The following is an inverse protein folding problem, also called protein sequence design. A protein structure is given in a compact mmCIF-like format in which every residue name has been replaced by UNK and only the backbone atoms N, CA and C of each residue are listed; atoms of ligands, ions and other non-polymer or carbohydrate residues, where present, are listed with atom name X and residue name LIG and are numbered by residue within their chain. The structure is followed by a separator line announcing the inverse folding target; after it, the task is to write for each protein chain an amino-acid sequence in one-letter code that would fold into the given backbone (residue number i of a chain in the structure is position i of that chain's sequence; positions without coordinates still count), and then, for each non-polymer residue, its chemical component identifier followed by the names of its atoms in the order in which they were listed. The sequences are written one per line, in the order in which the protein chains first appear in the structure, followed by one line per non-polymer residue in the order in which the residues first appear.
data_IF_749000647126
#
_entry.id   IF_749000647126
#
_cell.length_a   1.000
_cell.length_b   1.000
_cell.length_c   1.000
_cell.angle_alpha   90.00
_cell.angle_beta   90.00
_cell.angle_gamma   90.00
#
_symmetry.space_group_name_H-M   'P 1'
#
loop_
_entity.id
_entity.type
_entity.pdbx_description
1 polymer ?
#
# COMPACT_ATOMS: atom_id res chain seq x y z
N UNK A 1 9.60 5.27 8.24
CA UNK A 1 11.24 5.75 8.77
C UNK A 1 10.86 6.89 9.66
N UNK A 2 10.72 8.15 9.29
CA UNK A 2 10.31 9.34 9.69
C UNK A 2 10.06 9.75 10.46
N UNK A 3 8.84 8.95 11.10
CA UNK A 3 7.40 8.88 12.46
C UNK A 3 8.65 8.18 13.18
N UNK A 4 9.07 7.04 12.98
CA UNK A 4 10.21 6.14 13.96
C UNK A 4 10.97 7.00 14.45
N UNK A 5 11.81 7.88 13.59
CA UNK A 5 12.62 9.00 14.13
C UNK A 5 12.51 9.81 14.64
N UNK A 6 11.77 10.30 14.82
CA UNK A 6 10.86 11.34 15.61
C UNK A 6 10.95 12.86 14.43
N UNK A 7 11.09 12.38 12.91
CA UNK A 7 11.39 13.77 12.37
C UNK A 7 9.91 14.35 11.73
N UNK A 8 8.82 13.02 11.93
CA UNK A 8 7.61 13.66 11.57
C UNK A 8 6.58 13.03 12.37
N UNK A 9 5.29 13.83 12.98
CA UNK A 9 4.31 13.15 13.78
C UNK A 9 3.04 12.68 13.24
N UNK A 10 2.44 12.16 13.70
CA UNK A 10 1.25 11.67 12.96
C UNK A 10 0.00 12.90 12.92
N UNK A 11 0.33 13.73 14.36
CA UNK A 11 -0.25 15.49 14.70
C UNK A 11 0.29 16.33 13.53
N UNK A 12 1.14 16.37 12.83
CA UNK A 12 1.72 17.34 11.95
C UNK A 12 0.48 17.90 11.43
N UNK A 13 0.52 19.12 11.35
CA UNK A 13 -0.45 19.96 10.22
C UNK A 13 -0.07 19.98 8.99
N UNK A 14 -0.40 19.54 8.18
CA UNK A 14 -0.23 20.34 6.83
C UNK A 14 -0.71 20.88 5.84
N UNK A 15 -0.05 21.98 5.49
CA UNK A 15 -0.98 23.34 4.83
C UNK A 15 -0.95 22.46 3.20
N UNK A 16 -2.25 22.41 3.02
CA UNK A 16 -2.09 21.86 1.16
C UNK A 16 -2.00 22.90 0.17
N UNK A 17 -0.57 22.26 -0.38
CA UNK A 17 -0.27 23.23 -1.64
C UNK A 17 -1.53 23.33 -2.73
N UNK A 18 -1.36 24.36 -3.56
CA UNK A 18 -1.88 24.89 -5.32
C UNK A 18 -1.62 23.39 -6.38
N UNK A 19 -0.61 22.60 -5.91
CA UNK A 19 -0.42 21.71 -6.59
C UNK A 19 -1.25 20.68 -6.15
N UNK A 20 -0.88 20.03 -4.74
CA UNK A 20 -1.73 18.74 -4.38
C UNK A 20 -3.19 18.96 -4.48
N UNK A 21 -3.96 20.31 -4.46
CA UNK A 21 -5.07 20.27 -4.66
C UNK A 21 -5.73 20.16 -6.14
N UNK A 22 -4.74 19.95 -7.28
CA UNK A 22 -4.83 19.90 -8.46
C UNK A 22 -4.69 18.76 -9.30
N UNK A 23 -4.04 17.88 -8.27
CA UNK A 23 -3.99 16.19 -9.15
C UNK A 23 -5.08 15.73 -9.05
N UNK A 24 -4.91 14.84 -10.56
CA UNK A 24 -6.13 14.43 -11.12
C UNK A 24 -6.23 12.84 -10.25
N UNK A 25 -6.89 12.31 -10.73
CA UNK A 25 -7.42 10.86 -10.36
C UNK A 25 -8.21 10.76 -9.47
N UNK A 26 -8.04 9.39 -8.37
CA UNK A 26 -8.97 9.27 -7.09
C UNK A 26 -8.21 10.37 -6.02
N UNK A 27 -9.65 10.90 -5.84
CA UNK A 27 -9.00 12.13 -4.29
C UNK A 27 -10.05 12.34 -3.32
N UNK A 28 -9.48 12.88 -2.03
CA UNK A 28 -10.47 13.44 -1.05
C UNK A 28 -11.01 14.87 -1.37
N UNK A 29 -10.58 15.14 -2.54
CA UNK A 29 -10.90 16.75 -3.04
C UNK A 29 -10.15 17.65 -1.68
N UNK A 30 -9.07 18.02 -1.37
CA UNK A 30 -8.37 18.71 -1.42
C UNK A 30 -8.24 20.30 -1.79
N UNK A 31 -8.35 21.28 -1.00
CA UNK A 31 -8.42 22.68 -1.53
C UNK A 31 -6.91 23.25 -1.00
N UNK A 32 -6.56 23.96 -1.82
CA UNK A 32 -5.67 24.82 -1.39
C UNK A 32 -5.36 25.56 -0.26
N UNK A 33 -4.77 25.54 0.75
CA UNK A 33 -4.75 26.12 2.14
C UNK A 33 -5.74 25.59 2.69
N UNK A 34 -6.15 24.50 2.82
CA UNK A 34 -6.84 23.44 4.11
C UNK A 34 -6.05 22.97 4.43
N UNK A 35 -6.14 22.38 6.08
CA UNK A 35 -4.95 22.00 7.04
C UNK A 35 -5.11 20.65 7.25
N UNK A 36 -4.85 20.19 7.38
CA UNK A 36 -5.23 18.63 7.72
C UNK A 36 -3.95 17.69 8.60
N UNK A 37 -4.45 16.73 9.47
CA UNK A 37 -3.14 16.22 10.47
C UNK A 37 -2.66 15.30 9.36
N UNK A 38 -1.21 14.92 9.68
CA UNK A 38 -0.45 13.51 8.46
C UNK A 38 -1.40 12.48 8.88
N UNK A 39 -2.11 11.96 9.57
CA UNK A 39 -2.74 10.82 9.98
C UNK A 39 -3.50 11.05 9.20
N UNK A 40 -4.32 11.98 8.92
CA UNK A 40 -5.79 11.62 8.16
C UNK A 40 -5.59 12.10 7.03
N UNK A 41 -4.27 12.36 6.72
CA UNK A 41 -3.75 12.26 4.83
C UNK A 41 -3.41 10.62 4.83
N UNK A 42 -2.61 10.44 6.02
CA UNK A 42 -1.77 8.89 5.25
C UNK A 42 -3.72 7.62 5.59
N UNK A 43 -4.63 8.13 6.33
CA UNK A 43 -5.49 7.04 6.00
C UNK A 43 -6.25 7.08 5.04
N UNK A 44 -6.54 8.95 3.84
CA UNK A 44 -6.78 9.15 2.92
C UNK A 44 -6.22 8.28 1.43
N UNK A 45 -4.39 8.13 1.73
CA UNK A 45 -3.91 7.33 1.18
C UNK A 45 -4.19 6.02 0.96
N UNK A 46 -3.99 5.48 2.24
CA UNK A 46 -4.08 3.62 1.98
C UNK A 46 -5.04 3.36 2.35
N UNK A 47 -6.34 3.83 2.46
CA UNK A 47 -7.58 3.18 2.47
C UNK A 47 -8.29 3.67 1.02
N UNK A 48 -8.17 4.66 0.74
CA UNK A 48 -9.30 5.05 0.01
C UNK A 48 -8.24 5.73 -1.48
N UNK A 49 -6.97 5.48 -1.27
CA UNK A 49 -5.99 5.78 -2.31
C UNK A 49 -6.00 7.11 -3.18
N UNK A 50 -5.88 8.50 -2.43
CA UNK A 50 -5.76 8.87 -2.52
C UNK A 50 -4.85 10.24 -3.49
N UNK A 51 -4.63 10.43 -4.34
CA UNK A 51 -3.58 11.23 -5.04
C UNK A 51 -3.38 12.31 -4.89
N UNK A 52 -4.21 13.30 -4.59
CA UNK A 52 -4.00 15.07 -3.42
C UNK A 52 -3.27 14.73 -2.67
N UNK A 53 -3.45 13.62 -1.79
CA UNK A 53 -3.28 12.87 -0.26
C UNK A 53 -1.91 12.74 -0.47
N UNK A 54 -1.54 12.13 -1.47
CA UNK A 54 0.22 11.38 -1.49
C UNK A 54 0.98 12.42 -2.03
N UNK A 55 0.41 13.96 -2.68
CA UNK A 55 1.00 15.06 -3.22
C UNK A 55 1.59 15.70 -1.54
N UNK A 56 0.47 15.85 -0.96
CA UNK A 56 0.65 16.51 -0.01
C UNK A 56 1.41 16.13 1.03
N UNK A 57 1.53 14.87 0.95
CA UNK A 57 2.39 14.00 2.11
C UNK A 57 3.54 14.31 1.64
N UNK A 58 4.23 14.00 0.66
CA UNK A 58 5.55 13.46 -0.23
C UNK A 58 6.07 15.29 -0.11
N UNK A 59 5.05 16.23 -0.50
CA UNK A 59 5.54 17.76 -0.27
C UNK A 59 6.17 17.87 1.15
N UNK A 60 4.95 17.70 2.09
CA UNK A 60 5.53 17.62 3.61
C UNK A 60 6.63 17.13 4.36
N UNK A 61 6.78 15.68 4.01
CA UNK A 61 7.74 14.76 4.59
C UNK A 61 9.44 15.80 3.97
N UNK A 62 9.60 15.41 2.65
CA UNK A 62 10.53 16.40 2.20
C UNK A 62 10.61 17.55 1.11
N UNK A 63 10.06 18.06 1.80
CA UNK A 63 9.99 19.84 1.10
C UNK A 63 9.96 19.47 -0.63
N UNK A 64 9.83 18.53 -1.21
CA UNK A 64 9.47 18.39 -2.44
C UNK A 64 9.62 17.28 -3.02
N UNK A 65 8.29 16.63 -3.78
CA UNK A 65 7.82 15.70 -4.79
C UNK A 65 9.19 14.84 -5.39
N UNK A 66 10.34 15.58 -6.70
CA UNK A 66 11.21 15.41 -7.09
C UNK A 66 12.01 14.64 -5.58
N UNK A 67 12.66 15.28 -4.95
CA UNK A 67 12.91 14.56 -3.77
C UNK A 67 12.40 13.85 -2.76
N UNK A 68 11.12 13.33 -2.51
CA UNK A 68 10.80 12.20 -2.40
C UNK A 68 10.44 11.19 -2.91
N UNK A 69 10.44 11.25 -4.32
CA UNK A 69 10.59 10.17 -5.29
C UNK A 69 12.44 9.50 -5.41
N UNK A 70 12.77 10.33 -5.24
CA UNK A 70 14.23 10.23 -5.26
C UNK A 70 15.07 9.29 -4.14
N UNK A 71 13.73 9.34 -2.85
CA UNK A 71 13.96 8.61 -1.39
C UNK A 71 13.26 7.36 -1.44
N UNK A 72 12.24 7.54 -2.36
CA UNK A 72 11.36 6.35 -2.75
C UNK A 72 12.20 5.22 -3.39
N UNK A 73 12.77 5.77 -4.44
CA UNK A 73 14.11 4.49 -5.48
C UNK A 73 14.96 4.20 -4.47
N UNK A 74 15.81 5.36 -3.81
CA UNK A 74 16.75 4.71 -3.15
C UNK A 74 16.39 3.42 -2.04
N UNK A 75 15.27 3.88 -1.01
CA UNK A 75 14.24 2.73 -0.45
C UNK A 75 14.17 1.32 -1.00
N UNK A 76 14.24 1.52 -1.93
CA UNK A 76 13.79 0.64 -2.88
C UNK A 76 14.90 -0.55 -3.43
N UNK A 77 15.65 0.48 -3.86
CA UNK A 77 17.13 -0.34 -3.80
C UNK A 77 17.95 -1.20 -2.36
N UNK A 78 17.74 -0.01 -0.93
CA UNK A 78 17.90 -0.58 -0.26
C UNK A 78 17.39 -1.79 0.62
N UNK A 79 16.10 -2.09 0.02
CA UNK A 79 15.05 -2.80 0.32
C UNK A 79 15.64 -4.45 -0.66
N UNK A 80 16.17 -4.48 -1.51
CA UNK A 80 16.71 -5.36 -2.53
C UNK A 80 15.71 -5.13 -3.83
N UNK A 81 14.83 -4.16 -4.15
CA UNK A 81 13.27 -3.93 -5.36
C UNK A 81 14.35 -3.88 -6.67
N UNK A 82 15.15 -4.92 -7.07
CA UNK A 82 16.23 -4.12 -8.36
C UNK A 82 15.58 -3.81 -9.31
N UNK A 83 14.16 -4.56 -10.06
CA UNK A 83 13.15 -4.11 -11.12
C UNK A 83 12.50 -3.17 -11.22
N UNK A 84 12.63 -2.07 -9.96
CA UNK A 84 11.56 -1.10 -9.35
C UNK A 84 12.40 0.52 -10.08
N UNK A 85 11.40 1.03 -10.34
CA UNK A 85 11.59 2.50 -10.88
C UNK A 85 10.01 3.06 -10.21
N UNK A 86 10.52 4.57 -9.39
CA UNK A 86 9.26 5.38 -8.95
C UNK A 86 9.46 6.54 -9.81
N UNK A 87 8.58 7.25 -10.49
CA UNK A 87 8.74 8.79 -10.83
C UNK A 87 7.49 9.43 -10.92
N UNK A 88 6.61 8.55 -9.99
CA UNK A 88 5.42 9.43 -9.23
C UNK A 88 5.26 9.20 -7.99
N UNK A 89 4.67 9.80 -7.23
CA UNK A 89 4.14 9.63 -5.47
C UNK A 89 2.47 8.99 -6.18
N UNK A 90 1.95 8.99 -6.60
CA UNK A 90 0.70 8.58 -7.06
C UNK A 90 0.53 7.28 -8.10
N UNK A 91 1.11 6.96 -9.07
CA UNK A 91 1.07 6.27 -9.90
C UNK A 91 0.07 6.51 -11.02
N UNK A 92 -0.50 7.47 -11.21
CA UNK A 92 -1.42 8.20 -12.56
C UNK A 92 -0.34 7.82 -13.87
N UNK A 93 -1.11 7.37 -14.73
CA UNK A 93 -0.64 7.44 -16.12
C UNK A 93 0.49 8.96 -16.69
N UNK A 94 1.94 8.63 -17.29
CA UNK A 94 2.70 9.88 -17.57
C UNK A 94 2.05 10.74 -17.67
N UNK A 95 2.40 11.81 -17.99
CA UNK A 95 2.24 12.94 -19.28
C UNK A 95 3.07 12.43 -20.25
N UNK A 96 2.94 13.45 -21.25
CA UNK A 96 4.11 13.28 -22.53
C UNK A 96 4.99 14.11 -22.14
N UNK A 97 6.20 12.86 -22.48
CA UNK A 97 7.51 13.03 -22.47
C UNK A 97 8.09 12.34 -20.74
N UNK A 98 7.43 12.06 -19.81
CA UNK A 98 7.72 11.50 -18.65
C UNK A 98 7.76 10.08 -19.03
N UNK A 99 8.35 9.74 -17.64
CA UNK A 99 8.47 7.90 -17.49
C UNK A 99 7.36 7.28 -16.60
N UNK A 100 6.97 5.91 -16.97
CA UNK A 100 6.03 5.07 -16.31
C UNK A 100 6.80 4.64 -14.87
N UNK A 101 6.24 4.43 -13.81
CA UNK A 101 6.29 3.71 -12.62
C UNK A 101 6.30 2.06 -13.21
N UNK A 102 7.57 1.54 -12.76
CA UNK A 102 7.57 -0.18 -12.97
C UNK A 102 7.78 -0.34 -11.56
N UNK A 103 7.72 -2.06 -11.95
CA UNK A 103 8.13 -2.79 -10.77
C UNK A 103 7.66 -4.28 -11.03
N UNK A 104 8.06 -4.98 -10.39
CA UNK A 104 8.14 -6.79 -10.76
C UNK A 104 7.39 -7.10 -9.32
N UNK A 105 6.38 -8.33 -9.20
CA UNK A 105 6.09 -9.31 -8.46
C UNK A 105 6.92 -9.59 -7.15
N UNK A 106 7.73 -9.79 -7.68
CA UNK A 106 8.66 -10.24 -6.56
C UNK A 106 9.54 -9.10 -5.95
N UNK A 107 9.28 -7.52 -6.64
CA UNK A 107 9.51 -6.02 -6.25
C UNK A 107 9.05 -5.70 -5.09
N UNK A 108 7.58 -6.08 -5.03
CA UNK A 108 6.13 -5.97 -5.01
C UNK A 108 6.43 -6.61 -3.56
N UNK A 109 6.58 -8.22 -3.65
CA UNK A 109 6.73 -8.85 -2.26
C UNK A 109 7.68 -8.03 -1.28
N UNK A 110 8.76 -7.91 -1.48
CA UNK A 110 9.87 -7.11 -0.47
C UNK A 110 9.23 -5.67 0.01
N UNK A 111 8.64 -5.65 -1.17
CA UNK A 111 7.75 -3.94 -0.21
C UNK A 111 6.87 -4.33 0.81
N UNK A 112 6.26 -5.33 0.30
CA UNK A 112 4.99 -5.49 1.07
C UNK A 112 5.52 -6.21 2.96
N UNK A 113 6.54 -7.00 2.46
CA UNK A 113 6.96 -7.45 3.90
C UNK A 113 7.48 -6.26 4.74
N UNK A 114 8.68 -5.19 3.91
CA UNK A 114 8.74 -4.46 4.51
C UNK A 114 7.33 -3.65 5.73
N UNK A 115 6.25 -3.67 4.62
CA UNK A 115 4.95 -2.77 5.19
C UNK A 115 4.32 -3.44 6.22
N UNK A 116 4.67 -4.98 6.53
CA UNK A 116 3.98 -5.31 7.45
C UNK A 116 4.94 -5.75 8.57
N UNK A 117 6.04 -4.83 8.71
CA UNK A 117 6.54 -4.53 10.16
C UNK A 117 6.35 -3.70 11.02
N UNK A 118 4.90 -2.60 9.83
CA UNK A 118 4.06 -0.72 10.37
C UNK A 118 2.85 -1.49 10.67
N UNK A 119 2.58 -1.81 12.06
CA UNK A 119 1.40 -1.83 12.69
C UNK A 119 -0.16 -0.98 12.22
N UNK A 120 0.95 0.02 12.34
CA UNK A 120 -0.05 1.42 11.63
C UNK A 120 -0.81 1.21 10.40
N UNK A 121 -0.10 0.78 9.50
CA UNK A 121 -0.08 0.50 7.75
C UNK A 121 -1.06 -0.43 7.82
N UNK A 122 -1.10 -1.44 8.28
CA UNK A 122 -2.27 -2.67 8.70
C UNK A 122 -3.00 -2.61 9.35
N UNK A 123 -3.56 -1.39 10.25
CA UNK A 123 -4.58 -0.91 10.71
C UNK A 123 -4.99 -0.10 9.66
N UNK A 124 -4.73 0.68 9.09
CA UNK A 124 -5.52 1.61 7.70
C UNK A 124 -5.53 0.51 6.74
N UNK A 125 -4.92 -0.22 5.96
CA UNK A 125 -5.28 -1.15 4.98
C UNK A 125 -6.17 -2.20 5.23
N UNK A 126 -6.42 -2.80 6.74
CA UNK A 126 -7.71 -3.65 6.45
C UNK A 126 -8.86 -3.00 7.30
N UNK A 127 -8.75 -1.38 6.79
CA UNK A 127 -10.10 -0.92 7.52
C UNK A 127 -10.82 -0.88 5.96
N UNK A 128 -12.19 -1.11 6.01
CA UNK A 128 -13.06 -1.39 4.84
C UNK A 128 -13.64 0.24 5.26
N UNK A 129 -14.13 0.95 5.64
CA UNK A 129 -14.41 1.70 5.86
C UNK A 129 -14.23 3.03 6.59
N UNK A 130 -13.72 4.41 6.73
CA UNK A 130 -13.80 5.08 7.73
C UNK A 130 -13.89 6.44 7.32
N UNK A 131 -13.50 7.70 7.72
CA UNK A 131 -14.22 9.13 7.75
C UNK A 131 -13.28 9.91 7.70
N UNK A 132 -13.37 10.92 6.98
CA UNK A 132 -12.17 11.82 6.30
C UNK A 132 -12.70 13.56 6.81
N UNK A 133 -12.34 14.36 7.18
CA UNK A 133 -13.20 16.05 7.59
C UNK A 133 -14.02 15.86 8.67
N UNK A 134 -13.68 15.51 9.69
CA UNK A 134 -14.65 15.07 11.01
C UNK A 134 -15.91 14.45 10.03
N UNK A 135 -16.05 13.28 9.91
CA UNK A 135 -17.47 12.87 9.52
C UNK A 135 -17.78 13.36 8.33
N UNK A 136 -17.53 14.42 7.75
CA UNK A 136 -17.88 15.07 6.31
C UNK A 136 -17.75 14.16 5.14
N UNK A 137 -17.12 13.25 5.13
CA UNK A 137 -16.64 12.29 3.97
C UNK A 137 -15.98 11.05 4.27
N UNK A 138 -16.61 10.56 3.35
CA UNK A 138 -16.22 8.78 3.66
C UNK A 138 -15.10 8.20 2.66
N UNK A 139 -14.38 7.20 3.38
CA UNK A 139 -13.00 7.03 2.95
C UNK A 139 -13.28 5.38 2.64
N UNK A 140 -13.85 4.84 1.85
CA UNK A 140 -13.88 3.45 1.12
C UNK A 140 -12.94 2.74 0.55
N UNK A 141 -12.16 1.99 1.05
CA UNK A 141 -10.90 0.95 0.94
C UNK A 141 -11.29 0.30 -0.19
N UNK A 142 -10.26 0.78 -1.18
CA UNK A 142 -10.26 0.41 -2.78
C UNK A 142 -10.55 -1.14 -2.88
N UNK A 143 -9.87 -2.15 -1.43
CA UNK A 143 -10.39 -3.64 -1.60
C UNK A 143 -11.65 -4.05 -0.59
N UNK A 144 -12.19 -2.86 -0.42
CA UNK A 144 -13.30 -3.07 0.51
C UNK A 144 -13.99 -4.06 0.24
N UNK A 145 -14.56 -5.14 -0.69
CA UNK A 145 -14.94 -6.10 -1.19
C UNK A 145 -14.08 -7.69 -0.75
N UNK A 146 -12.92 -7.45 -0.93
CA UNK A 146 -11.87 -8.48 -0.45
C UNK A 146 -12.26 -8.28 0.89
N UNK A 147 -11.66 -7.37 1.54
CA UNK A 147 -11.53 -7.17 3.33
C UNK A 147 -12.95 -7.50 3.92
N UNK A 148 -14.10 -7.37 3.59
CA UNK A 148 -15.62 -8.16 3.96
C UNK A 148 -15.50 -9.06 3.41
N UNK A 149 -15.31 -9.91 2.91
CA UNK A 149 -15.46 -11.44 2.24
C UNK A 149 -14.67 -12.23 1.93
N UNK A 150 -13.61 -11.58 2.60
CA UNK A 150 -12.10 -13.32 2.31
C UNK A 150 -11.32 -12.89 4.03
N UNK A 151 -12.01 -14.25 4.67
CA UNK A 151 -11.18 -14.06 5.94
C UNK A 151 -10.13 -13.54 6.62
N UNK A 152 -9.38 -13.22 7.01
CA UNK A 152 -8.40 -12.68 7.87
C UNK A 152 -8.04 -11.55 6.64
N UNK A 153 -8.38 -11.14 5.61
CA UNK A 153 -7.56 -10.47 4.79
C UNK A 153 -7.25 -8.84 5.51
N UNK A 154 -6.01 -8.77 5.65
CA UNK A 154 -5.08 -7.33 5.97
C UNK A 154 -5.06 -6.13 4.82
N UNK A 155 -5.81 -6.50 3.77
CA UNK A 155 -5.56 -5.09 2.42
C UNK A 155 -4.79 -5.69 1.52
N UNK A 156 -3.87 -4.93 1.48
CA UNK A 156 -2.73 -3.96 1.68
C UNK A 156 -3.27 -2.82 0.61
N UNK A 157 -3.20 -2.84 -1.13
CA UNK A 157 -3.45 -2.09 -2.07
C UNK A 157 -3.59 -2.47 -3.47
N UNK A 158 -4.19 -1.69 -3.81
CA UNK A 158 -4.84 -1.96 -5.29
C UNK A 158 -4.02 -0.94 -5.84
N UNK A 159 -4.09 -1.14 -7.69
CA UNK A 159 -3.60 0.07 -8.29
C UNK A 159 -4.32 -0.57 -9.76
N UNK A 160 -4.39 0.58 -10.84
CA UNK A 160 -5.11 0.14 -11.96
C UNK A 160 -5.10 1.50 -12.89
N UNK A 161 -4.51 1.22 -13.76
CA UNK A 161 -4.49 2.02 -15.17
C UNK A 161 -4.61 1.52 -16.19
N UNK A 162 -5.02 2.21 -17.08
CA UNK A 162 -5.39 1.65 -18.48
C UNK A 162 -4.30 0.58 -19.18
N UNK A 163 -3.04 0.59 -18.95
CA UNK A 163 -1.46 -0.24 -19.31
C UNK A 163 -1.16 -1.01 -18.64
N UNK A 164 -1.26 -1.12 -17.34
CA UNK A 164 -0.73 -1.83 -16.17
C UNK A 164 -2.05 -2.95 -15.84
N UNK A 165 -3.28 -2.80 -16.25
CA UNK A 165 -4.85 -3.53 -15.75
C UNK A 165 -4.62 -3.46 -14.15
N UNK A 166 -5.77 -4.41 -13.66
CA UNK A 166 -5.78 -4.35 -12.70
C UNK A 166 -5.41 -5.25 -11.89
N UNK A 167 -4.18 -4.72 -10.27
CA UNK A 167 -3.27 -4.96 -9.80
C UNK A 167 -3.50 -5.11 -8.13
N UNK A 168 -3.31 -6.13 -7.41
CA UNK A 168 -3.31 -6.25 -6.08
C UNK A 168 -2.10 -7.10 -5.35
N UNK A 169 -1.68 -6.12 -4.77
CA UNK A 169 -0.51 -6.48 -3.47
C UNK A 169 -1.83 -7.05 -2.15
N UNK A 170 -1.75 -8.54 -1.60
CA UNK A 170 -2.57 -8.50 -0.79
C UNK A 170 -1.72 -9.25 0.16
N UNK A 171 -2.59 -8.72 1.40
CA UNK A 171 -2.15 -10.05 2.81
C UNK A 171 -3.64 -10.66 3.58
N UNK A 172 -3.32 -11.71 3.79
CA UNK A 172 -4.15 -12.57 5.01
C UNK A 172 -3.58 -13.70 5.84
N UNK A 173 -4.45 -13.28 7.02
CA UNK A 173 -3.78 -14.08 8.34
C UNK A 173 -4.94 -14.76 8.60
N UNK A 174 -4.29 -16.83 8.69
CA UNK A 174 -5.05 -17.13 9.79
C UNK A 174 -4.03 -17.84 10.49
N UNK A 175 -5.10 -18.07 12.01
CA UNK A 175 -3.95 -19.18 12.79
C UNK A 175 -2.57 -18.93 12.89
N UNK A 176 -1.90 -17.82 12.80
CA UNK A 176 -0.53 -17.12 13.06
C UNK A 176 0.08 -17.13 11.44
N UNK A 177 -0.66 -18.24 10.81
CA UNK A 177 0.15 -18.21 9.19
C UNK A 177 -0.08 -16.59 8.59
N UNK A 178 0.27 -16.36 7.43
CA UNK A 178 0.83 -15.10 6.98
C UNK A 178 0.97 -15.44 5.88
N UNK A 179 -0.16 -15.34 4.67
CA UNK A 179 0.45 -15.11 2.74
C UNK A 179 0.00 -13.51 2.74
N UNK A 180 1.02 -13.65 1.60
CA UNK A 180 1.22 -12.38 0.51
C UNK A 180 0.95 -12.90 -0.82
N UNK A 181 0.02 -12.39 -1.41
CA UNK A 181 -0.43 -12.66 -2.88
C UNK A 181 -0.28 -11.37 -4.24
N UNK A 182 0.27 -11.74 -4.43
CA UNK A 182 0.84 -10.70 -5.43
C UNK A 182 -0.16 -10.71 -7.24
N UNK A 183 -1.14 -9.78 -7.45
CA UNK A 183 -1.71 -10.29 -9.02
C UNK A 183 -1.11 -9.12 -9.63
N UNK A 184 -1.04 -9.06 -10.82
CA UNK A 184 -0.52 -7.97 -11.45
C UNK A 184 -0.96 -8.14 -12.87
N UNK A 185 -1.60 -7.24 -13.70
CA UNK A 185 -1.77 -7.02 -14.83
C UNK A 185 -3.17 -7.93 -15.33
N UNK A 186 -4.15 -8.21 -14.18
CA UNK A 186 -5.26 -8.82 -14.39
C UNK A 186 -6.52 -7.91 -15.81
N UNK A 187 -6.97 -8.69 -16.33
CA UNK A 187 -8.15 -7.85 -17.34
C UNK A 187 -9.65 -7.16 -16.60
N UNK A 188 -9.76 -7.62 -15.76
CA UNK A 188 -10.36 -6.79 -14.90
C UNK A 188 -10.81 -7.31 -13.41
N UNK A 189 -11.57 -6.02 -12.68
CA UNK A 189 -10.98 -6.55 -10.94
C UNK A 189 -11.91 -7.61 -10.46
N UNK A 190 -12.29 -8.59 -11.26
CA UNK A 190 -13.02 -9.45 -10.84
C UNK A 190 -12.33 -10.59 -10.96
N UNK A 191 -11.54 -10.51 -11.82
CA UNK A 191 -10.36 -11.67 -12.20
C UNK A 191 -9.13 -11.64 -11.13
N UNK A 192 -8.83 -10.43 -10.52
CA UNK A 192 -7.66 -9.64 -10.20
C UNK A 192 -8.11 -10.24 -8.76
N UNK A 193 -9.45 -9.70 -8.26
CA UNK A 193 -9.89 -10.97 -6.81
C UNK A 193 -10.11 -12.33 -6.51
N UNK A 194 -10.25 -12.77 -7.98
CA UNK A 194 -10.95 -14.52 -7.96
C UNK A 194 -9.55 -15.36 -7.94
N UNK A 195 -8.61 -14.41 -8.89
CA UNK A 195 -6.95 -15.12 -8.50
C UNK A 195 -6.53 -14.79 -7.18
N UNK A 196 -6.64 -13.59 -6.44
CA UNK A 196 -6.12 -13.09 -5.16
C UNK A 196 -6.15 -14.44 -4.10
N UNK A 197 -7.68 -14.70 -4.02
CA UNK A 197 -8.56 -15.61 -3.23
C UNK A 197 -7.92 -17.17 -3.75
N UNK A 198 -7.63 -17.44 -4.94
CA UNK A 198 -7.04 -18.27 -5.12
C UNK A 198 -5.70 -18.80 -4.75
N UNK A 199 -4.47 -18.01 -5.01
CA UNK A 199 -3.39 -17.47 -4.59
C UNK A 199 -3.91 -17.67 -3.17
N UNK A 200 -4.25 -17.29 -2.30
CA UNK A 200 -4.28 -17.12 -0.72
C UNK A 200 -5.03 -18.85 0.28
N UNK A 201 -5.97 -19.24 -0.69
CA UNK A 201 -6.05 -20.32 -0.61
C UNK A 201 -5.20 -21.09 -0.75
N UNK A 202 -4.48 -21.56 -1.81
CA UNK A 202 -3.70 -22.43 -1.86
C UNK A 202 -1.99 -22.37 -0.88
N UNK A 203 -2.19 -20.77 -0.60
CA UNK A 203 -1.09 -20.66 0.41
C UNK A 203 -1.52 -21.60 1.95
N UNK A 204 -3.19 -21.29 2.34
CA UNK A 204 -3.80 -21.90 3.37
C UNK A 204 -3.97 -23.46 3.60
N UNK A 205 -4.22 -23.69 2.26
CA UNK A 205 -4.43 -25.09 1.64
C UNK A 205 -2.91 -26.04 1.93
N UNK A 206 -2.02 -25.82 1.44
CA UNK A 206 -0.99 -26.63 1.46
C UNK A 206 -0.09 -25.98 2.17
N UNK A 207 0.21 -25.39 2.88
CA UNK A 207 1.35 -25.29 3.93
C UNK A 207 1.06 -25.42 5.20
N UNK A 208 1.40 -25.81 6.33
CA UNK A 208 0.87 -25.93 7.63
C UNK A 208 2.03 -25.08 8.34
N UNK A 209 1.97 -24.84 9.66
CA UNK A 209 2.55 -24.04 10.53
C UNK A 209 3.23 -25.25 11.29
N UNK A 210 4.71 -25.08 11.38
CA UNK A 210 4.89 -26.37 12.57
C UNK A 210 6.19 -25.48 13.43
N UNK A 211 5.66 -25.77 14.61
CA UNK A 211 6.26 -25.15 15.93
C UNK A 211 7.03 -26.34 16.28
N UNK A 212 8.48 -25.91 15.67
CA UNK A 212 9.46 -27.06 16.42
C UNK A 212 9.55 -26.22 17.57
N UNK A 213 9.69 -27.25 18.45
CA UNK A 213 9.53 -27.05 20.38
C UNK A 213 10.92 -27.62 20.59
N UNK A 214 11.90 -26.61 20.41
CA UNK A 214 13.32 -27.08 20.31
C UNK A 214 13.76 -27.24 21.58
N UNK A 215 13.35 -28.22 22.71
CA UNK A 215 13.20 -28.70 23.68
C UNK A 215 13.79 -30.27 23.02
N UNK A 216 14.47 -30.58 22.68
CA UNK A 216 15.73 -32.18 23.22
C UNK A 216 14.97 -32.82 22.16
N UNK A 217 14.69 -32.65 21.00
CA UNK A 217 14.44 -33.71 19.86
C UNK A 217 15.24 -33.63 18.82
N UNK A 218 15.86 -33.97 17.89
CA UNK A 218 17.01 -33.79 16.90
C UNK A 218 15.22 -34.48 15.82
N UNK A 219 14.88 -33.08 14.90
CA UNK A 219 13.72 -33.92 13.20
C UNK A 219 14.86 -34.33 12.59
N UNK A 220 14.97 -35.43 12.36
CA UNK A 220 15.08 -35.69 11.24
C UNK A 220 14.21 -35.44 10.09
N UNK A 221 14.60 -35.11 8.83
CA UNK A 221 13.81 -34.84 7.64
C UNK A 221 14.44 -36.31 6.58
N UNK A 222 13.03 -36.71 6.11
CA UNK A 222 13.10 -37.97 5.62
C UNK A 222 12.47 -37.11 4.36
N UNK A 223 13.31 -37.01 3.55
CA UNK A 223 12.83 -36.70 1.17
C UNK A 223 11.97 -37.34 1.38
#
# INVERSE_FOLDING_TARGET
EEIESGQISLQDRIKISRWASKIGGHQVYLKQGEIFYFSELMKAIVISSANDASVAVAEHVLGSIKVFIKRMNTRALEIGMKNTSFYSVHGLPPGRGQKLDVSSAYDLYLLALELLKHPQYLRWSSTRLDTFRNGKFQLLNTNHRMIKSYRGMEGMKTGYHRRAGFNLVSSAMRGGQRYISIVLGAKNSRMRSKTTRHLLDYGFDNFLKYDFNTKGNSVLFTA
#
